data_IF_548126559736
#
_entry.id   IF_548126559736
#
_cell.length_a   1.000
_cell.length_b   1.000
_cell.length_c   1.000
_cell.angle_alpha   90.00
_cell.angle_beta   90.00
_cell.angle_gamma   90.00
#
_symmetry.space_group_name_H-M   'P 1'
#
loop_
_entity.id
_entity.type
_entity.pdbx_description
1 polymer ?
#
# COMPACT_ATOMS: atom_id res chain seq x y z
N UNK A 1 7.65 -16.30 8.33
CA UNK A 1 7.94 -15.44 9.62
C UNK A 1 6.23 -15.10 9.58
N UNK A 2 6.09 -15.33 11.41
CA UNK A 2 4.49 -14.78 11.58
C UNK A 2 4.81 -13.06 12.14
N UNK A 3 4.58 -12.25 11.47
CA UNK A 3 5.08 -11.08 11.43
C UNK A 3 4.09 -9.69 12.51
N UNK A 4 3.92 -9.40 13.24
CA UNK A 4 3.24 -8.39 14.16
C UNK A 4 3.60 -6.91 13.52
N UNK A 5 2.65 -6.59 12.77
CA UNK A 5 2.94 -4.68 12.58
C UNK A 5 1.91 -4.34 13.19
N UNK A 6 2.60 -3.38 14.11
CA UNK A 6 2.04 -1.72 15.18
C UNK A 6 2.08 -0.51 14.49
N UNK A 7 0.75 0.05 14.64
CA UNK A 7 1.31 1.25 13.98
C UNK A 7 1.46 2.23 15.32
N UNK A 8 2.58 2.98 15.28
CA UNK A 8 2.93 3.75 16.33
C UNK A 8 1.36 4.98 17.05
N UNK A 9 1.68 4.98 18.11
CA UNK A 9 0.12 6.38 18.83
C UNK A 9 -1.04 5.98 18.72
N UNK A 10 -1.98 6.79 18.58
CA UNK A 10 -3.11 6.81 18.66
C UNK A 10 -4.08 7.78 18.64
N UNK A 11 -5.37 7.84 18.25
CA UNK A 11 -6.42 9.13 18.76
C UNK A 11 -7.09 8.68 20.19
N UNK A 12 -6.94 9.71 20.76
CA UNK A 12 -7.09 9.41 22.39
C UNK A 12 -8.89 10.23 22.12
N UNK A 13 -9.71 9.33 23.47
CA UNK A 13 -11.44 10.05 23.50
C UNK A 13 -11.12 11.58 23.42
N UNK A 14 -10.40 12.33 23.39
CA UNK A 14 -10.66 13.96 23.37
C UNK A 14 -10.26 14.39 22.23
N UNK A 15 -10.07 13.40 20.65
CA UNK A 15 -9.51 13.69 19.84
C UNK A 15 -8.52 14.22 19.73
N UNK A 16 -7.44 14.29 20.67
CA UNK A 16 -6.40 14.65 20.74
C UNK A 16 -4.84 12.87 19.69
N UNK A 17 -4.85 13.39 18.76
CA UNK A 17 -3.55 12.27 18.65
C UNK A 17 -2.82 12.30 19.17
N UNK A 18 -1.72 11.60 19.26
CA UNK A 18 -0.33 11.22 20.22
C UNK A 18 0.94 11.09 19.33
N UNK A 19 0.42 11.51 18.08
CA UNK A 19 1.62 11.53 16.75
C UNK A 19 1.90 12.69 16.68
N UNK A 20 3.03 12.93 15.89
CA UNK A 20 4.13 13.85 15.45
C UNK A 20 2.98 14.82 14.06
N UNK A 21 2.80 15.59 13.49
CA UNK A 21 2.14 16.13 12.98
C UNK A 21 2.78 17.38 12.23
N UNK A 22 2.52 17.27 10.87
CA UNK A 22 3.61 18.28 9.82
C UNK A 22 2.34 18.54 8.75
N UNK A 23 3.58 18.29 7.74
CA UNK A 23 3.09 18.44 6.23
C UNK A 23 2.07 16.83 5.57
N UNK A 24 2.29 15.58 6.37
CA UNK A 24 1.86 14.67 6.77
C UNK A 24 1.33 14.39 8.43
N UNK A 25 0.19 13.79 9.26
CA UNK A 25 -0.08 13.34 9.90
C UNK A 25 0.47 11.71 10.34
N UNK A 26 1.71 11.52 11.03
CA UNK A 26 2.25 10.12 11.12
C UNK A 26 1.36 9.54 11.10
N UNK A 27 0.00 9.17 12.51
CA UNK A 27 -0.55 8.08 12.77
C UNK A 27 -1.52 7.89 11.57
N UNK A 28 -1.79 9.16 10.66
CA UNK A 28 -3.28 8.67 9.63
C UNK A 28 -2.20 8.09 8.17
N UNK A 29 -0.98 8.43 8.41
CA UNK A 29 -0.02 7.77 7.39
C UNK A 29 0.58 6.17 7.58
N UNK A 30 0.78 5.94 9.14
CA UNK A 30 1.40 4.33 9.49
C UNK A 30 -0.04 3.47 9.64
N UNK A 31 -0.98 4.35 9.53
CA UNK A 31 -2.49 3.51 9.31
C UNK A 31 -2.63 2.93 8.25
N UNK A 32 -2.28 4.03 7.29
CA UNK A 32 -2.42 3.62 5.70
C UNK A 32 -1.40 2.67 4.87
N UNK A 33 -0.37 2.82 5.64
CA UNK A 33 0.72 2.00 5.34
C UNK A 33 0.46 0.30 5.83
N UNK A 34 0.30 0.39 7.13
CA UNK A 34 0.50 -1.18 8.18
C UNK A 34 -0.02 -2.33 6.89
N UNK A 35 -1.42 -2.26 6.52
CA UNK A 35 -1.88 -2.84 5.86
C UNK A 35 -1.42 -3.51 4.49
N UNK A 36 -0.85 -2.37 3.82
CA UNK A 36 -0.09 -2.87 2.79
C UNK A 36 1.55 -3.24 2.88
N UNK A 37 2.07 -3.12 3.95
CA UNK A 37 3.54 -3.85 4.22
C UNK A 37 2.73 -5.20 4.99
N UNK A 38 1.60 -5.60 5.57
CA UNK A 38 1.60 -6.62 5.79
C UNK A 38 0.95 -7.10 4.71
N UNK A 39 0.20 -6.91 3.41
CA UNK A 39 0.01 -7.83 2.03
C UNK A 39 1.09 -7.67 1.37
N UNK A 40 2.11 -7.09 1.76
CA UNK A 40 3.56 -7.32 1.00
C UNK A 40 4.37 -8.40 1.54
N UNK A 41 4.21 -8.53 2.64
CA UNK A 41 4.50 -9.79 3.46
C UNK A 41 4.01 -10.91 3.31
N UNK A 42 2.39 -11.28 3.35
CA UNK A 42 1.44 -12.13 3.02
C UNK A 42 1.96 -12.42 1.30
N UNK A 43 2.00 -11.56 0.22
CA UNK A 43 2.39 -11.85 -1.00
C UNK A 43 4.03 -13.06 -1.17
N UNK A 44 4.77 -12.54 -0.29
CA UNK A 44 5.85 -13.33 -0.24
C UNK A 44 5.87 -14.57 0.92
N UNK A 45 4.71 -15.31 1.14
CA UNK A 45 4.14 -16.49 1.91
C UNK A 45 4.63 -16.23 3.31
N UNK A 46 4.30 -14.70 4.15
CA UNK A 46 4.16 -15.01 5.65
C UNK A 46 3.36 -14.90 5.67
N UNK A 47 2.83 -14.73 7.36
CA UNK A 47 1.75 -14.08 7.94
C UNK A 47 2.42 -12.94 8.42
N UNK A 48 1.12 -11.96 8.40
CA UNK A 48 1.38 -10.80 8.66
C UNK A 48 0.03 -10.11 9.27
N UNK A 49 0.00 -10.32 10.92
CA UNK A 49 -0.97 -9.05 12.06
C UNK A 49 -0.69 -7.97 11.89
N UNK A 50 -2.40 -7.05 11.66
CA UNK A 50 -1.68 -5.31 12.18
C UNK A 50 -2.92 -5.09 13.53
N UNK A 51 -1.76 -4.39 14.05
CA UNK A 51 -2.38 -4.26 15.24
C UNK A 51 -2.60 -2.04 15.23
N UNK A 52 -3.63 -1.87 15.20
CA UNK A 52 -3.54 -0.52 15.62
C UNK A 52 -4.64 -0.31 16.94
N UNK A 53 -4.06 0.82 17.69
CA UNK A 53 -4.79 1.25 18.66
C UNK A 53 -6.69 1.69 18.32
N UNK A 54 -7.61 1.17 19.27
CA UNK A 54 -8.64 1.60 19.22
C UNK A 54 -8.91 3.28 19.23
N UNK A 55 -9.05 4.24 18.18
CA UNK A 55 -9.56 5.55 18.12
C UNK A 55 -10.71 5.84 18.71
N UNK A 56 -10.41 7.14 19.84
CA UNK A 56 -11.23 7.70 20.81
C UNK A 56 -11.84 6.75 21.90
N UNK A 57 -10.77 5.97 22.40
CA UNK A 57 -11.09 4.68 23.37
C UNK A 57 -10.17 5.09 24.48
N UNK A 58 -8.75 5.30 24.14
CA UNK A 58 -7.49 5.56 25.38
C UNK A 58 -8.04 7.06 26.18
N UNK A 59 -8.18 7.49 27.31
CA UNK A 59 -7.90 8.49 27.93
C UNK A 59 -6.42 9.16 28.06
N UNK A 60 -5.58 8.44 27.88
CA UNK A 60 -4.08 8.81 28.06
C UNK A 60 -3.15 8.07 27.01
N UNK A 61 -2.27 8.51 26.58
CA UNK A 61 -0.79 7.49 25.46
C UNK A 61 -0.82 6.29 26.33
N UNK A 62 -0.46 6.63 27.52
CA UNK A 62 -0.17 5.26 28.53
C UNK A 62 -0.73 3.70 28.79
N UNK A 63 -2.31 4.33 27.67
CA UNK A 63 -2.78 2.88 27.06
C UNK A 63 -2.34 2.36 25.60
N UNK A 64 -1.52 2.84 25.06
CA UNK A 64 -1.03 2.57 24.23
C UNK A 64 0.00 1.57 24.48
N UNK A 65 0.73 1.39 25.32
CA UNK A 65 1.73 0.17 25.50
C UNK A 65 0.61 -0.46 26.40
N UNK A 66 -0.06 -1.02 27.33
CA UNK A 66 -1.28 -1.58 27.71
C UNK A 66 -1.61 -2.40 26.79
N UNK A 67 -2.06 -1.62 25.99
CA UNK A 67 -2.96 -2.07 24.77
C UNK A 67 -2.27 -3.02 24.12
N UNK A 68 -0.97 -2.92 23.35
CA UNK A 68 -0.01 -3.32 22.40
C UNK A 68 0.84 -4.41 22.90
N UNK A 69 0.96 -4.08 23.90
CA UNK A 69 2.14 -5.38 24.47
C UNK A 69 2.05 -6.46 24.72
N UNK A 70 0.27 -7.13 25.64
CA UNK A 70 -0.08 -7.83 25.49
C UNK A 70 -0.05 -8.80 24.48
N UNK A 71 -1.13 -8.30 23.38
CA UNK A 71 -1.66 -8.87 22.20
C UNK A 71 -0.38 -8.90 21.31
N UNK A 72 1.06 -7.90 21.36
CA UNK A 72 1.94 -8.99 20.57
C UNK A 72 2.35 -10.05 21.59
N UNK A 73 2.99 -9.95 22.91
CA UNK A 73 3.52 -10.95 23.30
C UNK A 73 2.37 -12.24 23.23
N UNK A 74 1.31 -12.79 22.86
CA UNK A 74 0.18 -13.51 23.30
C UNK A 74 0.26 -13.99 21.79
N UNK A 75 0.67 -13.74 20.78
CA UNK A 75 0.58 -13.47 19.17
C UNK A 75 1.63 -14.87 18.56
N UNK A 76 2.55 -14.95 19.32
CA UNK A 76 3.40 -15.81 19.11
C UNK A 76 4.74 -15.49 17.85
N UNK A 77 4.56 -14.37 17.88
CA UNK A 77 5.62 -13.49 16.10
C UNK A 77 6.84 -13.75 16.28
N UNK A 78 7.18 -13.58 14.93
CA UNK A 78 9.01 -14.15 15.14
C UNK A 78 9.67 -12.64 14.80
N UNK A 79 8.71 -11.96 14.87
CA UNK A 79 9.48 -10.56 14.22
C UNK A 79 7.98 -9.26 14.62
N UNK A 80 8.18 -8.21 15.43
CA UNK A 80 7.52 -7.20 15.64
C UNK A 80 7.98 -5.50 15.14
N UNK A 81 7.38 -5.06 13.82
CA UNK A 81 7.84 -4.26 13.14
C UNK A 81 6.62 -2.88 13.46
N UNK A 82 6.65 -1.78 14.77
CA UNK A 82 6.44 -0.64 14.78
C UNK A 82 6.67 0.33 13.69
N UNK A 83 5.59 1.05 13.31
CA UNK A 83 5.75 2.13 12.21
C UNK A 83 5.65 3.31 12.66
N UNK A 84 6.67 4.18 12.63
CA UNK A 84 6.66 5.50 12.76
C UNK A 84 7.00 6.91 11.93
N UNK A 85 6.73 7.93 12.10
CA UNK A 85 6.77 8.85 11.08
C UNK A 85 8.23 10.34 11.92
N UNK A 86 9.80 10.13 11.19
CA UNK A 86 9.95 11.19 12.71
C UNK A 86 9.64 12.57 12.56
N UNK A 87 9.96 13.47 13.06
CA UNK A 87 9.88 15.14 13.48
C UNK A 87 11.20 15.73 14.12
N UNK A 88 11.46 16.76 13.32
CA UNK A 88 12.07 17.63 14.20
C UNK A 88 11.40 19.69 14.14
N UNK A 89 12.48 20.45 13.38
CA UNK A 89 12.02 21.57 13.16
C UNK A 89 12.09 21.79 11.74
N UNK A 90 11.26 20.65 11.35
CA UNK A 90 11.29 20.68 9.06
C UNK A 90 12.63 20.56 8.81
N UNK A 91 13.64 20.41 9.36
CA UNK A 91 14.70 20.53 8.89
C UNK A 91 15.73 18.83 8.79
N UNK A 92 15.58 18.08 9.66
CA UNK A 92 15.08 16.55 9.66
C UNK A 92 15.13 16.02 8.23
N UNK A 93 15.57 14.97 8.17
CA UNK A 93 15.55 14.58 6.65
C UNK A 93 16.07 12.84 7.00
N UNK A 94 15.20 11.97 6.20
CA UNK A 94 16.19 10.50 6.17
C UNK A 94 15.10 9.67 6.98
N UNK A 95 16.19 8.23 6.57
CA UNK A 95 14.91 7.70 7.22
C UNK A 95 15.78 7.00 8.76
N UNK A 96 15.97 6.09 9.72
CA UNK A 96 16.40 5.42 10.64
C UNK A 96 15.24 4.28 11.09
N UNK A 97 15.90 3.81 12.09
CA UNK A 97 15.36 2.51 12.34
C UNK A 97 16.08 1.87 13.93
N UNK A 98 15.09 1.65 14.96
CA UNK A 98 15.60 1.81 16.17
C UNK A 98 15.26 -0.02 16.74
N UNK A 99 16.08 -0.36 17.31
CA UNK A 99 16.27 -1.94 17.86
C UNK A 99 16.86 -1.99 18.84
N UNK A 100 16.84 -2.92 19.73
CA UNK A 100 16.68 -3.77 21.24
C UNK A 100 18.14 -4.68 21.14
N UNK A 101 18.07 -5.78 19.83
CA UNK A 101 19.25 -6.63 20.05
C UNK A 101 19.87 -7.13 19.22
N UNK A 102 21.34 -8.03 19.36
CA UNK A 102 21.76 -8.51 17.86
C UNK A 102 21.08 -8.09 16.52
N UNK A 103 20.19 -9.19 16.98
CA UNK A 103 18.99 -9.56 16.05
C UNK A 103 18.06 -8.87 15.00
N UNK A 104 17.70 -7.37 16.11
CA UNK A 104 17.37 -6.08 15.86
C UNK A 104 18.14 -5.59 14.84
N UNK A 105 19.17 -5.11 15.42
CA UNK A 105 20.35 -4.60 14.48
C UNK A 105 20.77 -5.53 13.09
N UNK A 106 20.64 -6.18 12.94
CA UNK A 106 20.62 -6.89 11.28
C UNK A 106 19.06 -6.61 10.71
N UNK A 107 17.80 -6.50 10.87
CA UNK A 107 16.57 -6.28 10.81
C UNK A 107 16.92 -4.68 10.10
N UNK A 108 17.08 -3.74 11.25
CA UNK A 108 17.62 -2.57 11.14
C UNK A 108 18.48 -1.88 10.67
N UNK A 109 19.58 -2.64 9.92
CA UNK A 109 20.70 -2.22 9.06
C UNK A 109 20.21 -2.39 7.99
N UNK A 110 19.59 -3.71 7.40
CA UNK A 110 19.19 -3.89 5.96
C UNK A 110 17.74 -3.02 5.51
N UNK A 111 16.65 -2.45 6.56
CA UNK A 111 15.71 -1.76 6.18
C UNK A 111 16.21 -0.52 5.95
N UNK A 112 17.24 0.02 6.62
CA UNK A 112 17.57 1.19 6.43
C UNK A 112 18.73 1.39 5.45
N UNK A 113 19.28 0.34 4.74
CA UNK A 113 19.56 0.71 3.68
C UNK A 113 18.71 0.39 2.46
N UNK A 114 17.67 -0.22 2.38
CA UNK A 114 16.71 -0.02 1.48
C UNK A 114 15.91 1.21 1.88
N UNK A 115 15.63 1.74 2.68
CA UNK A 115 14.66 2.96 2.47
C UNK A 115 16.13 4.09 2.10
N UNK A 116 16.76 4.09 2.61
CA UNK A 116 18.47 4.98 2.23
C UNK A 116 18.76 5.14 1.08
N UNK A 117 17.85 4.34 0.24
CA UNK A 117 17.51 4.12 -1.81
C UNK A 117 17.05 5.30 -1.97
N UNK A 118 16.09 5.82 -1.51
CA UNK A 118 15.43 6.90 -2.02
C UNK A 118 15.37 8.20 -0.81
N UNK A 119 15.42 7.39 0.62
CA UNK A 119 15.54 8.99 1.51
C UNK A 119 16.90 8.53 1.99
N UNK A 120 17.78 9.54 3.15
CA UNK A 120 18.98 9.96 3.55
C UNK A 120 18.91 8.57 4.54
N UNK A 121 19.80 8.03 4.60
CA UNK A 121 20.07 6.62 5.41
C UNK A 121 20.67 7.08 6.46
N UNK A 122 19.91 7.76 7.74
CA UNK A 122 19.93 8.05 8.96
C UNK A 122 21.02 6.46 10.22
N UNK A 123 20.78 5.14 9.48
CA UNK A 123 21.35 4.10 10.16
C UNK A 123 20.64 3.59 11.40
N UNK A 124 20.96 2.49 11.89
CA UNK A 124 20.19 1.64 12.56
C UNK A 124 20.86 2.18 13.87
N UNK A 125 19.85 2.22 14.97
CA UNK A 125 20.42 2.96 16.10
C UNK A 125 19.83 1.88 17.75
N UNK A 126 20.65 1.66 18.57
CA UNK A 126 20.32 1.02 19.48
C UNK A 126 19.00 1.96 20.40
N UNK A 127 18.14 1.39 20.80
CA UNK A 127 17.10 2.30 22.05
C UNK A 127 16.86 1.17 22.77
N UNK A 128 17.19 0.76 24.04
CA UNK A 128 16.45 0.31 25.15
C UNK A 128 15.58 0.85 26.10
N UNK A 129 15.01 1.89 26.67
CA UNK A 129 14.09 2.57 26.65
C UNK A 129 12.64 2.67 26.25
N UNK A 130 12.50 2.06 24.33
CA UNK A 130 11.53 1.98 24.03
C UNK A 130 10.80 1.09 24.28
N UNK A 131 9.48 0.75 25.49
CA UNK A 131 8.55 0.00 25.77
C UNK A 131 8.61 -1.27 24.48
N UNK A 132 8.29 -0.60 23.59
CA UNK A 132 7.58 -1.64 22.31
C UNK A 132 9.17 -2.70 21.84
N UNK A 133 10.29 -2.41 21.57
CA UNK A 133 11.34 -3.04 21.81
C UNK A 133 11.66 -3.71 22.94
N UNK A 134 12.06 -3.08 24.06
CA UNK A 134 12.15 -3.73 25.89
C UNK A 134 11.17 -4.55 26.19
N UNK A 135 9.96 -4.42 26.04
CA UNK A 135 8.61 -5.23 26.44
C UNK A 135 8.39 -6.61 25.33
N UNK A 136 8.57 -6.11 24.15
CA UNK A 136 8.08 -7.30 23.26
C UNK A 136 8.65 -8.93 23.56
N UNK A 137 8.19 -9.56 23.29
CA UNK A 137 8.98 -11.42 23.18
C UNK A 137 9.73 -11.55 21.78
N UNK A 138 9.02 -11.11 20.62
CA UNK A 138 9.67 -11.52 19.54
C UNK A 138 10.76 -10.32 19.37
N UNK A 139 11.32 -10.82 18.47
CA UNK A 139 12.68 -9.60 17.73
C UNK A 139 12.06 -8.18 17.52
N UNK A 140 11.97 -6.91 18.20
CA UNK A 140 11.30 -6.02 17.46
C UNK A 140 12.33 -5.39 16.50
N UNK A 141 11.99 -3.85 16.18
CA UNK A 141 12.18 -3.04 15.50
C UNK A 141 11.17 -1.72 15.43
N UNK A 142 11.99 -0.40 15.32
CA UNK A 142 10.64 0.48 15.69
C UNK A 142 11.20 1.16 14.07
N UNK A 143 10.57 1.67 13.17
CA UNK A 143 11.10 2.56 11.73
C UNK A 143 10.11 3.55 11.46
N UNK A 144 11.17 4.65 11.84
CA UNK A 144 11.14 5.79 11.35
C UNK A 144 11.12 6.33 10.21
N UNK A 145 10.46 5.55 9.20
CA UNK A 145 10.54 5.67 7.45
C UNK A 145 10.64 6.78 6.86
N UNK A 146 10.59 8.49 7.19
CA UNK A 146 11.32 9.46 7.14
C UNK A 146 10.09 10.52 7.52
N UNK A 147 10.41 11.78 8.13
CA UNK A 147 10.38 12.70 8.23
C UNK A 147 8.26 13.74 7.86
N UNK A 148 7.85 13.24 8.81
CA UNK A 148 6.34 13.93 8.63
C UNK A 148 6.22 15.18 8.72
N UNK A 149 7.43 15.84 9.06
CA UNK A 149 7.72 17.45 8.75
C UNK A 149 8.61 18.05 7.67
N UNK A 150 8.83 16.96 7.18
CA UNK A 150 9.99 17.70 6.06
C UNK A 150 9.27 17.19 4.39
N UNK A 151 9.06 18.31 3.56
CA UNK A 151 8.28 18.69 2.41
C UNK A 151 9.26 17.57 1.75
N UNK A 152 10.29 17.54 1.45
CA UNK A 152 11.13 16.65 0.27
C UNK A 152 11.03 15.01 0.73
N UNK A 153 11.08 14.56 2.26
CA UNK A 153 10.93 12.97 2.38
C UNK A 153 9.46 13.57 1.70
N UNK A 154 8.89 13.46 2.38
CA UNK A 154 7.21 13.55 2.06
C UNK A 154 6.82 13.30 0.21
N UNK A 155 7.48 14.90 -0.32
CA UNK A 155 7.04 14.23 -1.78
C UNK A 155 7.38 13.41 -2.29
N UNK A 156 9.07 12.32 -1.99
CA UNK A 156 9.34 11.45 -2.12
C UNK A 156 8.40 9.59 -1.53
N UNK A 157 7.73 10.08 -0.45
CA UNK A 157 7.09 9.09 -0.66
C UNK A 157 5.73 8.89 -1.18
N UNK A 158 5.15 10.37 -0.94
CA UNK A 158 4.13 10.59 -1.89
C UNK A 158 4.49 9.82 -3.66
N UNK A 159 5.47 9.79 -4.25
CA UNK A 159 6.20 9.47 -5.41
C UNK A 159 6.42 8.02 -5.39
N UNK A 160 6.71 7.32 -4.32
CA UNK A 160 6.86 6.13 -4.34
C UNK A 160 5.47 5.32 -3.57
N UNK A 161 4.76 5.98 -3.09
CA UNK A 161 3.60 5.16 -2.53
C UNK A 161 3.78 4.49 -1.41
N UNK A 162 2.94 4.17 -0.43
CA UNK A 162 2.68 2.80 0.37
C UNK A 162 3.33 1.50 0.15
N UNK A 163 2.85 1.13 -1.34
CA UNK A 163 3.29 -0.09 -2.07
C UNK A 163 5.02 -0.03 -2.39
N UNK A 164 5.80 1.17 -2.35
CA UNK A 164 7.25 1.08 -2.79
C UNK A 164 7.65 1.57 -1.65
N UNK A 165 7.20 2.25 -0.46
CA UNK A 165 7.52 2.12 0.63
C UNK A 165 7.41 0.53 1.58
N UNK A 166 6.55 0.16 1.45
CA UNK A 166 6.64 -1.27 2.12
C UNK A 166 7.19 -2.33 1.19
N UNK A 167 7.41 -2.02 0.16
CA UNK A 167 8.30 -3.10 -0.71
C UNK A 167 9.82 -2.88 -0.66
N UNK A 168 10.48 -1.75 0.26
CA UNK A 168 11.55 -1.22 0.66
C UNK A 168 11.84 -2.36 2.27
N UNK A 169 10.64 -2.09 2.88
CA UNK A 169 10.69 -2.31 4.36
C UNK A 169 10.74 -3.98 4.42
N UNK A 170 9.89 -4.75 3.85
CA UNK A 170 10.39 -6.08 3.28
C UNK A 170 11.47 -6.67 2.07
N UNK A 171 12.04 -6.20 1.51
CA UNK A 171 13.48 -6.74 1.06
C UNK A 171 14.55 -6.42 1.95
N UNK A 172 14.32 -5.00 2.74
CA UNK A 172 15.31 -5.08 3.82
C UNK A 172 15.32 -6.49 4.77
N UNK A 173 13.76 -6.45 5.68
CA UNK A 173 13.14 -7.38 6.32
C UNK A 173 13.92 -8.82 5.97
N UNK A 174 13.55 -8.94 4.88
CA UNK A 174 13.79 -10.44 4.40
C UNK A 174 15.40 -10.81 3.34
N UNK A 175 16.14 -9.83 3.56
CA UNK A 175 17.10 -10.13 2.73
C UNK A 175 17.35 -10.83 1.24
N UNK A 176 16.26 -9.97 0.23
CA UNK A 176 15.95 -10.45 -0.87
C UNK A 176 15.17 -9.17 -1.63
N UNK A 177 15.21 -9.43 -3.14
CA UNK A 177 14.69 -8.39 -3.60
C UNK A 177 13.31 -9.03 -3.95
N UNK A 178 12.40 -8.35 -3.81
CA UNK A 178 10.78 -9.09 -4.09
C UNK A 178 10.51 -8.45 -5.41
N UNK A 179 10.00 -9.42 -6.25
CA UNK A 179 9.01 -8.57 -7.72
C UNK A 179 8.20 -7.47 -7.44
N UNK A 180 8.35 -6.84 -7.67
CA UNK A 180 6.92 -5.88 -8.15
C UNK A 180 6.21 -6.06 -9.04
N UNK A 181 5.59 -7.53 -9.61
CA UNK A 181 4.36 -7.59 -9.92
C UNK A 181 3.72 -7.66 -8.49
N UNK A 182 3.59 -5.93 -8.54
CA UNK A 182 1.96 -5.01 -7.96
C UNK A 182 1.02 -6.51 -8.11
N UNK A 183 0.41 -6.34 -7.10
CA UNK A 183 -0.91 -7.48 -7.05
C UNK A 183 -1.74 -6.89 -8.63
N UNK A 184 -1.70 -7.88 -9.41
CA UNK A 184 -2.38 -7.75 -11.27
C UNK A 184 -3.69 -7.98 -10.54
N UNK A 185 -4.55 -6.79 -10.10
CA UNK A 185 -6.17 -7.14 -9.39
C UNK A 185 -6.66 -7.39 -10.63
N UNK A 186 -6.88 -8.87 -10.57
CA UNK A 186 -7.36 -9.36 -12.37
C UNK A 186 -8.56 -8.83 -11.92
N UNK A 187 -9.24 -8.23 -12.91
CA UNK A 187 -10.74 -8.13 -13.29
C UNK A 187 -11.04 -9.09 -13.81
N UNK A 188 -12.45 -9.14 -13.68
CA UNK A 188 -13.52 -10.35 -14.08
C UNK A 188 -13.71 -10.17 -15.71
N UNK A 189 -13.98 -8.81 -15.75
CA UNK A 189 -14.35 -8.12 -16.67
C UNK A 189 -13.43 -6.52 -16.92
N UNK A 190 -12.46 -6.43 -18.01
CA UNK A 190 -12.29 -5.06 -18.41
C UNK A 190 -12.86 -4.53 -19.42
N UNK A 191 -13.16 -3.49 -19.32
CA UNK A 191 -14.18 -2.52 -21.05
C UNK A 191 -13.20 -1.51 -20.93
N UNK A 192 -12.86 -1.54 -22.41
CA UNK A 192 -11.56 -0.23 -22.70
C UNK A 192 -12.44 0.46 -24.03
N UNK A 193 -11.99 1.98 -23.63
CA UNK A 193 -12.86 2.57 -24.70
C UNK A 193 -11.44 4.07 -24.88
N UNK A 194 -11.72 4.26 -26.27
CA UNK A 194 -10.99 6.00 -26.83
C UNK A 194 -11.32 6.90 -26.36
N UNK A 195 -11.54 7.94 -25.31
CA UNK A 195 -11.66 9.22 -25.60
C UNK A 195 -12.80 9.01 -25.09
N UNK A 196 -13.82 10.44 -24.61
CA UNK A 196 -15.00 10.81 -24.45
C UNK A 196 -16.22 10.11 -25.60
N UNK A 197 -16.18 9.99 -26.92
CA UNK A 197 -17.40 9.74 -27.43
C UNK A 197 -17.32 7.90 -27.63
N UNK A 198 -16.73 7.23 -27.36
CA UNK A 198 -16.86 5.68 -26.75
C UNK A 198 -17.56 5.23 -25.43
N UNK A 199 -16.66 6.25 -24.16
CA UNK A 199 -17.34 5.99 -22.84
C UNK A 199 -18.70 5.74 -22.70
N UNK A 200 -19.53 6.18 -23.15
CA UNK A 200 -20.70 5.89 -23.27
C UNK A 200 -21.30 4.78 -23.21
N UNK A 201 -20.77 4.36 -24.56
CA UNK A 201 -21.00 2.76 -24.70
C UNK A 201 -20.35 1.51 -24.01
N UNK A 202 -19.15 2.54 -23.45
CA UNK A 202 -18.33 1.02 -22.61
C UNK A 202 -19.23 1.32 -21.50
N UNK A 203 -19.49 2.39 -20.76
CA UNK A 203 -20.47 2.52 -19.58
C UNK A 203 -21.89 1.46 -19.90
N UNK A 204 -22.70 1.46 -20.73
CA UNK A 204 -23.21 0.49 -21.34
C UNK A 204 -23.41 -0.81 -21.50
N UNK A 205 -21.92 -1.08 -22.30
CA UNK A 205 -21.66 -2.74 -21.35
C UNK A 205 -21.08 -3.11 -20.49
N UNK A 206 -20.68 -2.40 -19.18
CA UNK A 206 -20.53 -2.01 -17.98
C UNK A 206 -21.81 -2.59 -17.03
N UNK A 207 -22.86 -2.22 -17.31
CA UNK A 207 -24.04 -2.84 -17.05
C UNK A 207 -24.95 -4.07 -16.66
N UNK A 208 -23.69 -4.86 -17.88
CA UNK A 208 -24.30 -6.21 -18.06
C UNK A 208 -23.33 -6.90 -16.62
N UNK A 209 -22.71 -6.32 -16.44
CA UNK A 209 -21.81 -6.72 -14.92
C UNK A 209 -21.74 -6.44 -13.98
N UNK A 210 -22.72 -7.15 -12.78
CA UNK A 210 -22.86 -6.66 -11.70
C UNK A 210 -21.70 -7.10 -10.51
N UNK A 211 -20.79 -8.15 -10.47
CA UNK A 211 -20.42 -9.18 -9.73
C UNK A 211 -18.80 -8.25 -9.03
N UNK A 212 -19.06 -7.06 -9.27
CA UNK A 212 -18.01 -5.85 -8.58
C UNK A 212 -16.61 -6.18 -8.85
N UNK A 213 -15.65 -6.77 -10.05
CA UNK A 213 -15.00 -6.92 -10.48
C UNK A 213 -14.84 -6.76 -12.24
N UNK A 214 -15.18 -5.46 -12.04
CA UNK A 214 -15.32 -4.78 -13.62
C UNK A 214 -14.52 -3.38 -13.40
N UNK A 215 -13.46 -3.15 -14.44
CA UNK A 215 -13.04 -2.24 -14.68
C UNK A 215 -13.42 -1.82 -15.92
N UNK A 216 -13.72 0.04 -16.41
CA UNK A 216 -14.03 0.66 -17.05
C UNK A 216 -13.00 1.38 -17.55
N UNK A 217 -12.23 1.47 -18.35
CA UNK A 217 -11.08 2.98 -18.34
C UNK A 217 -10.98 2.78 -19.86
N UNK A 218 -10.24 4.35 -19.65
CA UNK A 218 -9.52 4.43 -21.61
C UNK A 218 -8.25 3.95 -21.74
N UNK A 219 -8.24 3.68 -23.02
CA UNK A 219 -7.00 2.91 -23.94
C UNK A 219 -5.81 3.41 -23.35
N UNK A 220 -5.96 4.28 -22.76
CA UNK A 220 -3.92 5.09 -21.84
C UNK A 220 -3.70 4.03 -20.86
N UNK A 221 -5.09 4.25 -19.97
CA UNK A 221 -5.04 3.30 -18.79
C UNK A 221 -5.06 2.15 -18.62
N UNK A 222 -4.97 1.50 -19.89
CA UNK A 222 -5.93 -0.41 -20.07
C UNK A 222 -3.93 -0.93 -19.87
N UNK A 223 -3.66 -1.65 -18.76
CA UNK A 223 -2.53 -2.85 -18.22
C UNK A 223 -2.79 -3.85 -18.62
N UNK A 224 -2.38 -4.38 -20.01
CA UNK A 224 -2.02 -5.41 -20.30
C UNK A 224 -1.62 -7.14 -18.97
N UNK A 225 -2.55 -7.65 -19.28
CA UNK A 225 -2.59 -9.36 -18.48
C UNK A 225 -3.31 -9.19 -17.30
N UNK A 226 -4.60 -8.13 -16.81
CA UNK A 226 -4.83 -8.13 -15.65
C UNK A 226 -6.62 -8.28 -15.91
N UNK A 227 -7.02 -9.14 -17.03
CA UNK A 227 -8.55 -9.29 -17.20
C UNK A 227 -8.36 -10.90 -17.67
N UNK A 228 -10.04 -11.34 -16.60
CA UNK A 228 -10.22 -12.72 -17.58
C UNK A 228 -10.78 -12.45 -18.91
N UNK A 229 -11.56 -11.28 -18.94
CA UNK A 229 -12.37 -10.86 -20.09
C UNK A 229 -12.00 -10.01 -20.63
N UNK A 230 -11.77 -9.76 -21.73
CA UNK A 230 -11.48 -8.12 -22.87
C UNK A 230 -12.48 -7.75 -23.53
N UNK A 231 -13.05 -6.46 -22.96
CA UNK A 231 -14.36 -5.89 -24.01
C UNK A 231 -13.51 -4.51 -24.80
N UNK A 232 -13.32 -4.08 -26.20
CA UNK A 232 -13.05 -3.11 -26.83
C UNK A 232 -13.99 -2.46 -27.18
N UNK A 233 -14.13 -1.65 -26.95
CA UNK A 233 -15.25 -0.49 -27.23
C UNK A 233 -14.91 0.43 -28.28
N UNK A 234 -15.51 1.02 -29.66
CA UNK A 234 -15.32 1.95 -30.30
C UNK A 234 -14.43 1.67 -31.34
N UNK A 235 -14.22 2.51 -32.71
CA UNK A 235 -13.26 2.05 -33.51
C UNK A 235 -11.72 2.41 -33.22
N UNK A 236 -11.13 3.77 -32.51
CA UNK A 236 -10.08 4.13 -32.51
C UNK A 236 -9.93 3.18 -31.40
N UNK A 237 -10.09 2.41 -30.35
CA UNK A 237 -9.78 1.67 -29.01
C UNK A 237 -9.73 0.29 -30.24
N UNK A 238 -10.53 -0.31 -31.24
CA UNK A 238 -10.18 -1.32 -31.49
C UNK A 238 -9.13 -1.74 -32.62
N UNK A 239 -8.87 -0.58 -33.01
CA UNK A 239 -7.22 -0.52 -33.77
C UNK A 239 -5.97 -0.62 -32.96
N UNK A 240 -6.19 0.49 -32.05
CA UNK A 240 -5.03 0.13 -30.91
C UNK A 240 -4.45 -0.80 -30.39
N UNK A 241 -5.60 -1.81 -30.00
CA UNK A 241 -5.73 -2.50 -28.82
C UNK A 241 -4.56 -3.84 -28.76
N UNK A 242 -4.73 -4.05 -30.56
CA UNK A 242 -3.55 -5.27 -30.79
C UNK A 242 -2.64 -4.85 -30.96
N UNK A 243 -1.74 -3.73 -30.72
CA UNK A 243 -0.28 -2.85 -30.40
C UNK A 243 0.49 -3.77 -29.18
N UNK A 244 -0.83 -3.50 -27.95
CA UNK A 244 -0.81 -3.11 -26.62
C UNK A 244 -1.18 -4.49 -26.08
N UNK A 245 -1.75 -5.60 -26.41
CA UNK A 245 -1.91 -6.73 -25.75
C UNK A 245 -2.23 -8.21 -27.16
N UNK A 246 -1.66 -9.46 -26.02
CA UNK A 246 -2.02 -10.36 -27.12
C UNK A 246 -2.99 -11.39 -26.62
N UNK A 247 -3.92 -10.53 -25.14
CA UNK A 247 -5.10 -10.83 -24.60
C UNK A 247 -6.19 -11.16 -25.50
N UNK A 248 -7.08 -11.98 -26.07
CA UNK A 248 -8.42 -12.30 -26.24
C UNK A 248 -8.97 -11.27 -26.24
N UNK A 249 -9.97 -10.34 -26.97
CA UNK A 249 -10.85 -9.44 -26.89
C UNK A 249 -12.13 -9.96 -27.86
N UNK A 250 -13.10 -9.02 -27.13
CA UNK A 250 -14.20 -9.11 -27.97
C UNK A 250 -14.39 -7.15 -28.21
N UNK A 251 -14.32 -7.26 -29.84
CA UNK A 251 -14.59 -5.64 -30.33
C UNK A 251 -16.24 -5.66 -30.36
N UNK A 252 -16.62 -3.93 -29.96
CA UNK A 252 -17.82 -4.13 -30.35
C UNK A 252 -17.94 -2.44 -30.84
N UNK A 253 -17.93 -2.41 -32.03
CA UNK A 253 -17.90 -1.12 -32.91
C UNK A 253 -19.09 -0.96 -34.04
N UNK A 254 -19.31 0.16 -34.13
CA UNK A 254 -20.39 0.69 -35.00
C UNK A 254 -19.39 1.34 -36.51
N UNK A 255 -20.17 1.87 -37.21
CA UNK A 255 -19.48 2.90 -38.32
C UNK A 255 -19.50 4.07 -37.91
N UNK A 256 -19.91 4.20 -36.57
CA UNK A 256 -20.44 5.84 -35.95
C UNK A 256 -20.71 5.54 -34.79
N UNK A 257 -21.05 6.68 -33.77
CA UNK A 257 -20.88 6.92 -32.00
C UNK A 257 -22.32 6.03 -31.58
N UNK A 258 -23.47 6.12 -32.43
CA UNK A 258 -24.53 5.96 -32.07
C UNK A 258 -24.81 4.70 -32.50
N UNK A 259 -24.18 3.65 -33.79
CA UNK A 259 -24.16 2.70 -34.53
C UNK A 259 -23.48 1.56 -33.17
N UNK A 260 -22.55 2.19 -32.61
CA UNK A 260 -21.75 1.52 -31.42
C UNK A 260 -22.49 1.37 -30.22
N UNK A 261 -22.57 2.33 -30.18
CA UNK A 261 -24.04 2.80 -28.83
C UNK A 261 -25.42 1.45 -28.89
N UNK A 262 -25.78 1.42 -29.63
CA UNK A 262 -26.88 0.19 -30.35
C UNK A 262 -26.37 -1.71 -30.57
N UNK A 263 -24.92 -1.60 -30.86
CA UNK A 263 -24.25 -2.48 -30.44
C UNK A 263 -24.03 -3.19 -29.35
N UNK A 264 -23.49 -2.19 -28.39
CA UNK A 264 -23.64 -1.97 -26.85
C UNK A 264 -25.19 -2.71 -26.39
N UNK A 265 -25.88 -2.22 -26.47
CA UNK A 265 -27.44 -2.88 -26.24
C UNK A 265 -27.69 -3.88 -26.62
N UNK A 266 -27.48 -4.05 -27.81
CA UNK A 266 -27.17 -5.82 -28.14
C UNK A 266 -26.54 -6.59 -27.72
N UNK A 267 -25.59 -6.54 -27.04
CA UNK A 267 -24.70 -7.50 -26.42
C UNK A 267 -24.82 -7.67 -25.07
N UNK A 268 -25.50 -6.82 -24.21
CA UNK A 268 -25.67 -6.98 -22.62
C UNK A 268 -27.28 -7.46 -22.53
N UNK A 269 -27.78 -7.61 -23.95
CA UNK A 269 -29.16 -7.97 -23.73
C UNK A 269 -29.78 -9.09 -23.86
N UNK A 270 -28.44 -10.12 -24.18
CA UNK A 270 -28.16 -11.47 -24.35
C UNK A 270 -28.13 -12.50 -23.37
#
# INVERSE_FOLDING_TARGET
>A
MKICITVGHSILKSGACTSADGVVNEYQYNKSLAPVLADTFRKEGHKADVIICPEKQFKTKAEEKTYKIPRVNSGGYDLLIELHLNASDGQGKGSEVLYYSNKGLEYATRICNKLGTVFRNRRAKLDKGLYILNSSNPTAVLIESFFCDNKEDYEKAKKLGHEGIAKLIVEGVLNKNINNEGVKQMYKHTIVYDGEVDKISATVVGWGYNDGKILICDIKDYVPGQTQNLYVIGGAACEKIGSMTKEKFTMIKGNDRFDTLYKALDFINR
#
